data_IF_567008496574
#
_entry.id   IF_567008496574
#
_cell.length_a   1.000
_cell.length_b   1.000
_cell.length_c   1.000
_cell.angle_alpha   90.00
_cell.angle_beta   90.00
_cell.angle_gamma   90.00
#
_symmetry.space_group_name_H-M   'P 1'
#
loop_
_entity.id
_entity.type
_entity.pdbx_description
1 polymer ?
#
# COMPACT_ATOMS: atom_id res chain seq x y z
N UNK A 1 -4.55 -46.66 -25.20
CA UNK A 1 -5.35 -47.01 -24.56
C UNK A 1 -5.05 -46.91 -22.93
N UNK A 2 -5.11 -46.55 -22.47
CA UNK A 2 -6.28 -46.21 -20.91
C UNK A 2 -6.07 -44.91 -20.24
N UNK A 3 -7.19 -44.19 -20.04
CA UNK A 3 -6.72 -43.07 -19.31
C UNK A 3 -7.64 -43.62 -17.98
N UNK A 4 -6.67 -43.20 -16.91
CA UNK A 4 -7.31 -42.87 -15.51
C UNK A 4 -7.22 -41.78 -14.92
N UNK A 5 -8.61 -41.28 -14.57
CA UNK A 5 -8.98 -40.05 -13.65
C UNK A 5 -8.97 -40.55 -12.36
N UNK A 6 -8.51 -39.99 -11.49
CA UNK A 6 -8.83 -39.94 -10.15
C UNK A 6 -9.67 -38.56 -9.68
N UNK A 7 -11.05 -38.63 -9.32
CA UNK A 7 -11.43 -37.49 -8.98
C UNK A 7 -11.63 -37.18 -7.58
N UNK A 8 -11.43 -36.80 -6.53
CA UNK A 8 -11.45 -37.21 -5.02
C UNK A 8 -13.05 -35.67 -4.77
N UNK A 9 -14.26 -36.36 -4.57
CA UNK A 9 -14.99 -35.56 -4.25
C UNK A 9 -14.58 -35.48 -2.50
N UNK A 10 -14.53 -34.25 -1.82
CA UNK A 10 -14.91 -33.89 -1.00
C UNK A 10 -15.85 -33.45 -0.33
N UNK A 11 -16.65 -33.82 0.81
CA UNK A 11 -18.16 -33.71 1.06
C UNK A 11 -17.83 -32.51 2.77
N UNK A 12 -18.70 -31.65 1.83
CA UNK A 12 -18.76 -30.41 2.87
C UNK A 12 -19.97 -30.47 3.89
N UNK A 13 -20.43 -31.09 4.77
CA UNK A 13 -21.38 -30.89 6.01
C UNK A 13 -21.66 -30.08 6.17
N UNK A 14 -22.81 -29.02 5.93
CA UNK A 14 -23.36 -28.18 6.20
C UNK A 14 -24.23 -28.36 7.57
N UNK A 15 -24.05 -27.50 8.64
CA UNK A 15 -25.08 -28.21 10.14
C UNK A 15 -25.75 -27.20 9.96
N UNK A 16 -26.80 -27.30 9.86
CA UNK A 16 -28.46 -26.04 10.02
C UNK A 16 -28.55 -26.18 11.55
N UNK A 17 -28.12 -25.27 12.48
CA UNK A 17 -28.73 -24.72 13.74
C UNK A 17 -30.12 -24.16 13.14
N UNK A 18 -31.35 -25.07 13.46
CA UNK A 18 -32.59 -24.02 13.67
C UNK A 18 -33.04 -23.67 15.10
N UNK A 19 -33.26 -22.74 15.04
CA UNK A 19 -33.57 -21.75 16.53
C UNK A 19 -35.23 -21.90 16.35
N UNK A 20 -35.67 -22.21 17.20
CA UNK A 20 -37.23 -22.59 17.32
C UNK A 20 -37.36 -21.58 18.12
N UNK A 21 -38.80 -20.60 17.31
CA UNK A 21 -39.14 -19.06 17.93
C UNK A 21 -40.03 -19.70 19.31
N UNK A 22 -39.94 -19.18 20.86
CA UNK A 22 -40.45 -19.16 21.71
C UNK A 22 -41.82 -18.22 21.37
N UNK A 23 -42.87 -18.51 21.36
CA UNK A 23 -44.21 -18.02 21.54
C UNK A 23 -44.48 -17.84 23.02
N UNK A 24 -44.62 -16.43 23.74
CA UNK A 24 -45.17 -16.22 24.68
C UNK A 24 -46.48 -15.34 24.73
N UNK A 25 -47.28 -15.63 24.66
CA UNK A 25 -48.75 -15.29 25.37
C UNK A 25 -48.62 -14.51 26.52
N UNK A 26 -49.10 -13.27 26.41
CA UNK A 26 -49.65 -12.13 27.54
C UNK A 26 -50.92 -11.43 26.67
N UNK A 27 -51.57 -11.88 27.94
CA UNK A 27 -53.12 -11.70 27.73
C UNK A 27 -53.36 -10.07 28.32
N UNK A 28 -54.31 -10.06 27.49
CA UNK A 28 -54.78 -8.70 27.97
C UNK A 28 -55.67 -8.43 29.39
N UNK A 29 -54.92 -7.56 29.49
CA UNK A 29 -56.16 -6.41 30.57
C UNK A 29 -56.29 -5.53 30.30
N UNK A 30 -57.86 -5.63 30.25
CA UNK A 30 -58.99 -4.20 30.23
C UNK A 30 -58.66 -3.50 31.25
N UNK A 31 -58.39 -2.59 31.23
CA UNK A 31 -58.97 -0.96 32.19
C UNK A 31 -59.46 0.11 31.52
N UNK A 32 -61.24 -0.09 31.73
CA UNK A 32 -62.08 0.90 31.54
C UNK A 32 -61.54 1.99 32.28
N UNK A 33 -61.32 3.32 31.94
CA UNK A 33 -61.66 4.36 32.35
C UNK A 33 -62.62 5.46 31.99
N UNK A 34 -63.49 5.88 32.59
CA UNK A 34 -64.38 6.93 32.04
C UNK A 34 -64.11 8.04 32.43
N UNK A 35 -64.63 8.72 31.00
CA UNK A 35 -64.49 10.15 30.38
C UNK A 35 -64.23 11.05 31.57
N UNK A 36 -63.80 12.00 31.06
CA UNK A 36 -64.12 13.68 31.99
C UNK A 36 -63.74 14.72 30.70
N UNK A 37 -64.45 15.28 30.46
CA UNK A 37 -65.05 15.91 29.75
C UNK A 37 -63.91 17.72 30.06
N UNK A 38 -63.26 18.23 29.43
CA UNK A 38 -62.75 19.43 29.43
C UNK A 38 -62.59 20.45 28.63
N UNK A 39 -63.60 21.26 28.51
CA UNK A 39 -63.73 22.68 27.38
C UNK A 39 -62.49 23.15 27.04
N UNK A 40 -62.32 23.17 25.57
CA UNK A 40 -61.65 23.70 24.68
C UNK A 40 -61.39 25.51 25.01
N UNK A 41 -60.29 25.89 24.95
CA UNK A 41 -59.91 26.74 25.24
C UNK A 41 -58.56 26.99 23.96
N UNK A 42 -58.98 27.43 22.89
CA UNK A 42 -58.70 27.71 21.74
C UNK A 42 -57.28 28.90 22.35
N UNK A 43 -55.84 28.80 21.77
CA UNK A 43 -54.88 29.90 21.90
C UNK A 43 -54.17 29.43 20.71
N UNK A 44 -54.52 30.43 19.97
CA UNK A 44 -53.58 30.88 18.85
C UNK A 44 -52.31 30.58 18.95
N UNK A 45 -51.30 29.46 18.77
CA UNK A 45 -49.82 29.76 18.70
C UNK A 45 -49.12 29.88 17.93
N UNK A 46 -49.18 30.90 17.04
CA UNK A 46 -48.63 30.76 15.39
C UNK A 46 -46.79 30.37 15.77
N UNK A 47 -46.77 29.61 15.07
CA UNK A 47 -45.35 28.68 14.80
C UNK A 47 -44.53 28.73 15.04
N UNK A 48 -43.99 27.75 16.53
CA UNK A 48 -43.06 27.08 16.62
C UNK A 48 -42.65 25.83 15.95
N UNK A 49 -41.55 25.19 14.49
CA UNK A 49 -41.03 24.58 14.45
C UNK A 49 -40.48 24.32 15.46
N UNK A 50 -40.11 22.58 15.39
CA UNK A 50 -39.75 21.32 16.11
C UNK A 50 -38.39 21.99 17.08
N UNK A 51 -38.61 22.24 18.58
CA UNK A 51 -37.20 23.30 19.06
C UNK A 51 -36.24 22.16 19.06
N UNK A 52 -35.29 22.45 18.25
CA UNK A 52 -33.53 22.09 18.09
C UNK A 52 -33.30 22.00 19.47
N UNK A 53 -33.47 20.26 20.51
CA UNK A 53 -32.78 20.02 21.85
C UNK A 53 -31.76 20.88 21.91
N UNK A 54 -31.99 21.75 22.80
CA UNK A 54 -30.74 22.32 23.60
C UNK A 54 -29.53 22.66 23.05
N UNK A 55 -29.62 23.37 21.92
CA UNK A 55 -27.92 23.72 21.41
C UNK A 55 -27.56 25.05 22.41
N UNK A 56 -26.47 24.40 23.20
CA UNK A 56 -25.68 25.23 24.47
C UNK A 56 -25.19 26.56 23.76
N UNK A 57 -25.49 27.88 24.30
CA UNK A 57 -24.89 29.22 23.94
C UNK A 57 -23.72 29.50 25.01
N UNK A 58 -22.68 30.48 24.91
CA UNK A 58 -22.17 31.76 25.39
C UNK A 58 -22.08 32.80 24.84
N UNK A 59 -22.53 33.24 25.46
CA UNK A 59 -22.45 35.30 25.04
C UNK A 59 -20.99 35.85 25.65
N UNK A 60 -20.09 36.25 25.05
CA UNK A 60 -19.06 36.63 25.30
C UNK A 60 -18.28 38.47 24.37
N UNK A 61 -18.62 39.44 25.30
CA UNK A 61 -18.92 40.46 24.22
C UNK A 61 -17.39 40.90 23.95
N UNK A 62 -17.05 41.93 22.88
CA UNK A 62 -16.42 41.58 21.83
C UNK A 62 -14.90 41.95 22.43
N UNK A 63 -14.90 42.84 23.44
CA UNK A 63 -13.57 43.02 24.30
C UNK A 63 -13.08 42.04 24.72
N UNK A 64 -13.77 40.70 25.06
CA UNK A 64 -13.57 39.45 26.12
C UNK A 64 -12.56 38.88 24.94
N UNK A 65 -13.69 38.42 23.74
CA UNK A 65 -13.03 37.70 22.72
C UNK A 65 -11.45 38.14 22.86
N UNK A 66 -11.59 39.56 22.03
CA UNK A 66 -10.21 39.78 21.94
C UNK A 66 -9.52 39.46 23.33
N UNK A 67 -9.26 39.81 24.03
CA UNK A 67 -8.36 39.32 25.32
C UNK A 67 -8.38 37.83 25.07
N UNK A 68 -9.45 37.01 25.27
CA UNK A 68 -8.95 35.46 25.04
C UNK A 68 -8.87 35.10 23.78
N UNK A 69 -8.25 36.17 22.94
CA UNK A 69 -7.70 35.70 21.30
C UNK A 69 -8.51 34.76 20.57
N UNK A 70 -9.81 34.93 20.45
CA UNK A 70 -10.81 34.03 20.18
C UNK A 70 -10.50 34.54 18.45
N UNK A 71 -10.46 33.60 17.73
CA UNK A 71 -10.12 33.62 16.14
C UNK A 71 -11.41 32.63 15.51
N UNK A 72 -11.86 32.86 14.43
CA UNK A 72 -12.78 32.10 14.06
C UNK A 72 -12.13 31.66 12.48
N UNK A 73 -12.68 30.56 11.65
CA UNK A 73 -12.23 30.34 10.35
C UNK A 73 -13.65 29.54 9.83
N UNK A 74 -13.31 29.77 8.62
CA UNK A 74 -14.87 29.19 7.61
C UNK A 74 -14.26 27.35 7.06
N UNK A 75 -15.36 26.38 7.62
CA UNK A 75 -15.53 24.74 7.58
C UNK A 75 -14.66 25.47 5.80
N UNK A 76 -14.15 24.13 5.36
CA UNK A 76 -13.61 24.44 4.13
C UNK A 76 -13.79 23.01 3.49
N UNK A 77 -14.26 22.21 2.30
CA UNK A 77 -14.13 21.41 1.23
C UNK A 77 -12.74 20.59 1.23
N UNK A 78 -12.48 19.30 2.00
CA UNK A 78 -11.05 18.91 1.47
C UNK A 78 -11.04 17.74 1.14
N UNK A 79 -10.08 17.17 0.40
CA UNK A 79 -9.82 15.71 0.54
C UNK A 79 -8.92 15.43 1.71
N UNK A 80 -9.27 14.74 2.10
CA UNK A 80 -8.52 14.25 3.62
C UNK A 80 -8.10 12.79 3.44
N UNK A 81 -6.70 12.29 3.43
CA UNK A 81 -6.20 11.06 3.72
C UNK A 81 -5.35 10.69 4.72
N UNK A 82 -5.51 9.79 5.32
CA UNK A 82 -4.66 9.15 6.20
C UNK A 82 -3.27 8.84 5.91
N UNK A 83 -2.32 8.80 5.86
CA UNK A 83 -1.14 8.43 5.67
C UNK A 83 -0.21 7.48 6.98
N UNK A 84 0.50 6.45 6.58
CA UNK A 84 1.58 6.33 7.56
C UNK A 84 2.65 6.18 7.37
N UNK A 85 3.57 6.77 7.69
CA UNK A 85 5.70 6.99 7.02
C UNK A 85 6.39 5.54 7.44
N UNK A 86 7.09 5.52 7.16
CA UNK A 86 8.35 4.47 7.71
C UNK A 86 9.26 4.74 7.25
N UNK A 87 10.27 4.74 7.61
CA UNK A 87 11.99 4.64 7.11
C UNK A 87 12.42 3.03 6.51
N UNK A 88 12.68 2.87 5.78
CA UNK A 88 13.63 1.61 5.25
C UNK A 88 14.74 2.04 4.74
N UNK A 89 15.57 1.07 3.90
CA UNK A 89 16.80 1.16 3.32
C UNK A 89 16.76 0.44 2.06
N UNK A 90 16.88 1.14 1.15
CA UNK A 90 17.40 0.48 -0.61
C UNK A 90 17.84 -0.72 -0.71
N UNK A 91 17.56 -1.85 -1.26
CA UNK A 91 18.50 -3.15 -1.25
C UNK A 91 17.54 -3.37 -2.28
N UNK A 92 18.69 -4.32 -3.39
CA UNK A 92 18.38 -4.75 -4.53
C UNK A 92 17.27 -6.37 -4.36
N UNK A 93 16.33 -5.96 -5.37
CA UNK A 93 15.58 -7.31 -5.50
C UNK A 93 15.65 -8.25 -5.72
N UNK A 94 15.44 -9.39 -4.98
CA UNK A 94 15.77 -11.04 -5.00
C UNK A 94 15.91 -11.60 -6.26
N UNK A 95 15.52 -10.70 -7.33
CA UNK A 95 15.41 -11.03 -8.71
C UNK A 95 16.62 -10.42 -9.52
N UNK A 96 16.97 -9.27 -9.03
CA UNK A 96 18.00 -8.59 -9.16
C UNK A 96 19.34 -9.17 -10.22
N UNK A 97 19.74 -10.15 -9.04
CA UNK A 97 20.77 -10.86 -9.52
C UNK A 97 20.66 -12.22 -9.84
N UNK A 98 21.32 -12.39 -11.16
CA UNK A 98 21.52 -13.29 -12.13
C UNK A 98 22.85 -14.39 -12.91
N UNK A 99 22.83 -15.53 -12.02
CA UNK A 99 23.80 -16.38 -12.27
C UNK A 99 23.89 -16.93 -13.92
N UNK A 100 24.60 -16.73 -14.80
CA UNK A 100 24.98 -17.20 -15.73
C UNK A 100 25.94 -18.68 -15.64
N UNK A 101 25.63 -19.64 -15.54
CA UNK A 101 26.02 -20.96 -16.18
C UNK A 101 26.74 -21.45 -17.26
N UNK A 102 27.63 -22.08 -17.47
CA UNK A 102 27.65 -22.78 -18.83
C UNK A 102 27.48 -24.22 -19.27
N UNK A 103 26.30 -23.85 -20.26
CA UNK A 103 25.61 -25.22 -20.85
C UNK A 103 26.83 -26.36 -21.11
N UNK A 104 27.89 -26.40 -21.06
CA UNK A 104 29.05 -27.24 -21.78
C UNK A 104 30.50 -27.77 -20.81
N UNK A 105 30.85 -28.74 -20.80
CA UNK A 105 32.29 -28.61 -20.11
C UNK A 105 33.68 -28.22 -20.56
N UNK A 106 34.73 -27.42 -20.72
CA UNK A 106 35.23 -27.27 -21.01
C UNK A 106 36.49 -26.09 -20.34
N UNK A 107 37.26 -25.33 -21.43
CA UNK A 107 38.48 -24.50 -20.66
C UNK A 107 37.65 -23.12 -21.02
N UNK A 108 37.17 -22.13 -20.04
CA UNK A 108 37.06 -21.24 -19.75
C UNK A 108 37.53 -19.94 -20.83
N UNK A 109 37.24 -19.13 -21.35
CA UNK A 109 37.35 -17.06 -21.80
C UNK A 109 36.38 -16.26 -20.96
N UNK A 110 36.86 -15.43 -20.42
CA UNK A 110 35.86 -14.58 -20.20
C UNK A 110 36.19 -13.25 -21.46
N UNK A 111 35.10 -12.48 -21.84
CA UNK A 111 35.17 -11.50 -22.64
C UNK A 111 34.85 -10.31 -22.37
N UNK A 112 34.16 -10.44 -21.03
CA UNK A 112 33.77 -9.07 -19.80
C UNK A 112 34.89 -8.66 -19.13
N UNK A 113 34.82 -7.77 -18.51
CA UNK A 113 35.40 -7.56 -17.23
C UNK A 113 34.03 -7.25 -16.16
N UNK A 114 34.96 -7.11 -14.48
CA UNK A 114 34.33 -6.84 -13.65
C UNK A 114 33.76 -5.43 -13.39
N UNK A 115 32.37 -5.24 -13.39
CA UNK A 115 32.01 -4.10 -13.23
C UNK A 115 31.39 -3.30 -14.40
N UNK A 116 31.44 -4.43 -15.54
CA UNK A 116 30.91 -3.49 -16.85
C UNK A 116 29.69 -3.68 -17.04
N UNK A 117 29.28 -2.72 -17.81
CA UNK A 117 27.63 -2.67 -18.18
C UNK A 117 27.60 -3.99 -19.67
N UNK A 118 26.61 -4.62 -19.09
CA UNK A 118 26.30 -5.43 -20.47
C UNK A 118 24.86 -5.22 -21.12
N UNK A 119 24.23 -5.77 -22.15
CA UNK A 119 23.46 -5.81 -22.41
C UNK A 119 23.13 -6.99 -23.20
N UNK A 120 21.62 -7.06 -23.66
CA UNK A 120 20.98 -8.27 -23.96
C UNK A 120 21.86 -8.67 -25.30
N UNK A 121 22.50 -9.62 -25.45
CA UNK A 121 22.91 -10.37 -26.58
C UNK A 121 24.58 -9.93 -26.06
N UNK A 122 25.09 -9.33 -25.37
CA UNK A 122 25.95 -9.17 -25.46
C UNK A 122 27.06 -10.68 -25.15
N UNK A 123 28.17 -10.55 -25.81
CA UNK A 123 29.12 -12.10 -25.14
C UNK A 123 29.42 -12.03 -23.67
N UNK A 124 29.52 -12.57 -23.13
CA UNK A 124 30.10 -12.97 -21.62
C UNK A 124 31.14 -13.43 -21.13
N UNK A 125 31.32 -14.98 -22.12
CA UNK A 125 32.24 -15.68 -22.25
C UNK A 125 32.09 -16.95 -23.62
N UNK A 126 33.42 -17.47 -23.37
CA UNK A 126 33.27 -18.52 -24.41
C UNK A 126 33.82 -19.84 -23.47
N UNK A 127 33.62 -20.66 -23.72
CA UNK A 127 33.97 -22.01 -23.58
C UNK A 127 34.14 -23.38 -24.42
N UNK A 128 35.72 -23.18 -24.86
CA UNK A 128 36.65 -24.33 -25.91
C UNK A 128 35.91 -25.80 -24.93
N UNK A 129 34.98 -26.64 -25.84
CA UNK A 129 34.91 -28.08 -24.87
C UNK A 129 35.36 -29.00 -25.90
N UNK A 130 36.81 -29.66 -25.87
CA UNK A 130 36.69 -31.02 -26.71
C UNK A 130 35.91 -31.99 -27.22
N UNK A 131 34.91 -31.92 -26.26
CA UNK A 131 34.07 -32.57 -26.54
C UNK A 131 33.09 -32.75 -28.00
N UNK A 132 32.75 -31.18 -28.16
CA UNK A 132 32.04 -30.63 -28.86
C UNK A 132 32.91 -30.65 -30.33
N UNK A 133 34.28 -30.41 -29.84
CA UNK A 133 34.91 -30.49 -30.95
C UNK A 133 35.20 -31.45 -31.61
N UNK A 134 35.08 -32.76 -31.12
CA UNK A 134 35.11 -34.34 -31.34
C UNK A 134 33.88 -34.22 -32.21
N UNK A 135 32.42 -34.21 -31.78
CA UNK A 135 31.46 -34.27 -32.84
C UNK A 135 31.33 -33.22 -33.69
N UNK A 136 31.65 -32.26 -33.52
CA UNK A 136 31.94 -31.38 -34.77
C UNK A 136 32.59 -31.88 -35.75
N UNK A 137 33.84 -32.36 -35.52
CA UNK A 137 34.34 -33.46 -36.56
C UNK A 137 33.80 -34.68 -37.37
N UNK A 138 33.51 -35.25 -36.37
CA UNK A 138 32.53 -36.47 -36.75
C UNK A 138 31.56 -36.23 -37.53
N UNK A 139 30.18 -35.10 -37.69
CA UNK A 139 29.49 -34.72 -38.32
C UNK A 139 29.98 -34.07 -39.75
N UNK A 140 31.28 -33.52 -39.32
CA UNK A 140 31.95 -33.12 -40.85
C UNK A 140 32.26 -34.11 -41.84
N UNK A 141 32.75 -35.58 -41.39
CA UNK A 141 33.19 -36.50 -42.03
C UNK A 141 31.34 -37.44 -42.29
N UNK A 142 30.56 -37.08 -41.73
CA UNK A 142 29.57 -37.75 -42.07
C UNK A 142 28.69 -36.60 -43.08
N UNK A 143 29.09 -36.06 -43.29
CA UNK A 143 28.63 -35.13 -44.22
C UNK A 143 29.55 -34.72 -45.46
N UNK A 144 30.59 -35.24 -45.15
CA UNK A 144 31.63 -35.57 -46.76
C UNK A 144 31.00 -36.54 -47.09
N UNK A 145 30.72 -37.56 -46.58
CA UNK A 145 30.04 -38.64 -47.23
C UNK A 145 28.79 -38.60 -47.72
N UNK A 146 27.99 -38.45 -46.98
CA UNK A 146 26.72 -37.73 -48.01
C UNK A 146 27.07 -37.00 -49.14
N UNK A 147 27.87 -36.29 -49.01
CA UNK A 147 28.15 -35.81 -50.67
C UNK A 147 28.71 -36.32 -51.41
N UNK A 148 29.69 -37.13 -51.30
CA UNK A 148 29.99 -38.31 -51.96
C UNK A 148 29.04 -39.11 -52.40
N UNK A 149 28.19 -39.52 -51.90
CA UNK A 149 26.75 -40.27 -52.46
C UNK A 149 25.50 -39.00 -53.25
N UNK A 150 25.50 -38.32 -52.75
CA UNK A 150 24.87 -36.80 -53.44
C UNK A 150 25.45 -37.07 -54.94
N UNK A 151 26.61 -36.77 -55.41
CA UNK A 151 27.77 -36.38 -56.39
C UNK A 151 27.56 -37.65 -57.30
N UNK A 152 27.36 -39.02 -56.89
CA UNK A 152 26.95 -40.26 -57.02
C UNK A 152 25.32 -40.29 -57.83
N UNK A 153 25.14 -39.66 -57.46
CA UNK A 153 23.44 -39.81 -57.63
C UNK A 153 22.55 -41.20 -56.81
N UNK A 154 23.23 -41.16 -55.47
CA UNK A 154 22.83 -42.51 -54.89
C UNK A 154 22.29 -41.58 -53.46
N UNK A 155 20.86 -42.05 -52.84
CA UNK A 155 20.43 -41.45 -51.84
C UNK A 155 20.68 -42.94 -50.00
N UNK A 156 21.62 -42.31 -49.56
CA UNK A 156 21.77 -42.97 -48.50
C UNK A 156 21.36 -42.45 -47.10
N UNK A 157 20.04 -43.71 -47.24
CA UNK A 157 19.13 -43.17 -45.91
C UNK A 157 19.46 -43.43 -44.30
N UNK A 158 20.23 -44.31 -43.95
CA UNK A 158 20.92 -44.61 -42.74
C UNK A 158 21.76 -43.70 -42.16
N UNK A 159 23.03 -42.79 -43.35
CA UNK A 159 24.10 -42.53 -43.06
C UNK A 159 23.26 -40.95 -42.72
N UNK A 160 22.05 -40.78 -43.36
CA UNK A 160 21.42 -39.26 -43.49
C UNK A 160 20.99 -39.30 -41.71
N UNK A 161 20.30 -40.46 -41.64
CA UNK A 161 19.70 -40.55 -40.35
C UNK A 161 20.84 -40.37 -39.33
N UNK A 162 21.88 -41.00 -39.32
CA UNK A 162 22.81 -41.34 -38.55
C UNK A 162 23.07 -39.64 -38.36
N UNK A 163 23.56 -39.12 -39.31
CA UNK A 163 24.09 -37.50 -39.42
C UNK A 163 22.73 -36.55 -38.48
N UNK A 164 21.64 -36.88 -38.63
CA UNK A 164 20.23 -36.18 -38.14
C UNK A 164 20.45 -36.37 -36.79
N UNK A 165 20.47 -37.84 -36.05
CA UNK A 165 20.58 -38.06 -34.65
C UNK A 165 21.69 -37.39 -33.71
N UNK A 166 23.15 -37.39 -34.47
CA UNK A 166 24.04 -36.41 -33.91
C UNK A 166 24.14 -34.98 -34.04
N UNK A 167 23.95 -34.58 -35.09
CA UNK A 167 23.13 -32.96 -35.26
C UNK A 167 22.38 -32.85 -33.85
N UNK A 168 21.31 -33.52 -33.69
CA UNK A 168 20.63 -33.42 -32.48
C UNK A 168 20.83 -33.29 -31.09
N UNK A 169 21.88 -34.30 -31.22
CA UNK A 169 22.49 -34.59 -29.81
C UNK A 169 23.34 -33.69 -29.56
N UNK A 170 23.95 -32.99 -30.36
CA UNK A 170 25.03 -32.37 -30.24
C UNK A 170 24.14 -30.37 -29.74
N UNK A 171 22.89 -30.50 -30.94
CA UNK A 171 22.42 -29.20 -30.49
C UNK A 171 21.54 -28.95 -28.89
N UNK A 172 21.41 -30.05 -28.66
CA UNK A 172 20.86 -30.56 -27.29
C UNK A 172 21.63 -30.16 -26.43
N UNK A 173 23.22 -30.61 -26.21
CA UNK A 173 23.82 -30.24 -25.08
C UNK A 173 24.12 -28.55 -25.65
N UNK A 174 24.07 -28.23 -26.79
CA UNK A 174 24.35 -26.38 -26.45
C UNK A 174 23.54 -25.81 -26.01
N UNK A 175 22.20 -26.29 -26.12
CA UNK A 175 20.96 -25.76 -26.06
C UNK A 175 20.68 -24.14 -27.21
N UNK A 176 20.32 -23.04 -26.13
CA UNK A 176 20.22 -21.52 -27.05
C UNK A 176 21.63 -20.85 -27.64
N UNK A 177 22.64 -21.30 -27.01
CA UNK A 177 24.22 -20.97 -27.18
C UNK A 177 24.43 -20.98 -28.68
N UNK A 178 25.28 -20.32 -29.26
CA UNK A 178 26.28 -19.74 -30.14
C UNK A 178 27.54 -20.83 -29.73
N UNK A 179 27.28 -21.79 -30.92
CA UNK A 179 28.79 -22.72 -30.81
C UNK A 179 29.30 -22.74 -32.31
N UNK A 180 30.29 -22.91 -32.70
CA UNK A 180 31.13 -23.01 -33.70
C UNK A 180 32.60 -23.48 -33.08
N UNK A 181 33.14 -24.59 -33.89
CA UNK A 181 33.65 -25.74 -33.66
C UNK A 181 34.44 -25.97 -32.43
N UNK A 182 33.49 -26.39 -31.86
CA UNK A 182 33.42 -26.54 -30.35
C UNK A 182 34.10 -25.69 -29.36
N UNK A 183 33.80 -24.63 -29.90
CA UNK A 183 33.72 -23.29 -29.12
C UNK A 183 32.50 -22.56 -29.05
N UNK A 184 31.79 -22.68 -27.61
CA UNK A 184 30.70 -21.99 -27.28
C UNK A 184 30.42 -21.00 -26.53
N UNK A 185 29.73 -19.83 -27.01
CA UNK A 185 29.60 -18.51 -26.38
C UNK A 185 28.56 -18.67 -26.22
N UNK A 186 28.52 -17.70 -25.04
CA UNK A 186 27.39 -17.54 -23.89
C UNK A 186 27.25 -15.91 -23.73
N UNK A 187 25.67 -15.65 -23.86
CA UNK A 187 25.12 -14.29 -24.09
C UNK A 187 24.38 -13.90 -22.58
N UNK A 188 24.89 -12.17 -22.76
CA UNK A 188 23.88 -12.03 -21.71
C UNK A 188 22.17 -12.11 -21.96
N UNK A 189 21.48 -13.03 -21.32
CA UNK A 189 19.41 -13.04 -21.96
C UNK A 189 19.10 -11.59 -21.10
N UNK A 190 20.11 -10.58 -20.42
CA UNK A 190 19.08 -9.13 -20.19
C UNK A 190 20.37 -8.33 -20.11
N UNK A 191 19.79 -7.13 -19.58
CA UNK A 191 20.73 -6.11 -19.03
C UNK A 191 21.42 -6.28 -17.80
N UNK A 192 22.71 -5.41 -17.00
CA UNK A 192 23.10 -6.27 -16.16
C UNK A 192 24.31 -5.30 -15.72
N UNK A 193 24.38 -5.57 -14.29
CA UNK A 193 26.44 -5.34 -14.46
C UNK A 193 26.78 -6.49 -13.99
N UNK A 194 28.51 -6.46 -14.60
CA UNK A 194 29.14 -7.86 -13.97
C UNK A 194 29.41 -7.95 -12.30
N UNK A 195 28.95 -8.43 -11.81
CA UNK A 195 29.08 -8.57 -10.55
C UNK A 195 30.28 -8.92 -9.45
N UNK A 196 30.42 -10.20 -10.23
CA UNK A 196 30.84 -11.29 -9.84
C UNK A 196 31.47 -12.34 -11.10
N UNK A 197 32.70 -13.13 -10.65
CA UNK A 197 33.09 -13.74 -11.68
C UNK A 197 33.35 -15.45 -11.00
N UNK A 198 32.51 -16.22 -10.40
CA UNK A 198 32.55 -17.36 -9.59
C UNK A 198 34.00 -18.53 -10.14
N UNK A 199 33.77 -18.31 -11.29
CA UNK A 199 34.95 -19.07 -12.19
C UNK A 199 35.68 -17.95 -12.94
N UNK A 200 37.67 -18.44 -12.47
CA UNK A 200 38.27 -17.77 -12.88
C UNK A 200 39.13 -17.87 -14.82
N UNK A 201 39.22 -17.00 -14.98
CA UNK A 201 39.63 -17.32 -16.83
C UNK A 201 40.95 -18.36 -17.01
N UNK A 202 40.87 -19.09 -18.08
CA UNK A 202 41.38 -20.24 -17.93
C UNK A 202 41.20 -21.47 -17.45
N UNK A 203 40.07 -21.32 -16.24
CA UNK A 203 40.06 -22.31 -15.58
C UNK A 203 39.09 -23.23 -16.29
N UNK A 204 39.43 -25.14 -16.02
CA UNK A 204 38.49 -26.10 -16.77
C UNK A 204 37.03 -26.09 -15.83
N UNK A 205 36.19 -25.58 -16.48
CA UNK A 205 34.71 -25.38 -15.61
C UNK A 205 33.94 -26.79 -16.56
N UNK A 206 33.31 -27.49 -15.37
CA UNK A 206 32.49 -28.62 -15.77
C UNK A 206 30.59 -27.99 -16.28
N UNK A 207 29.59 -28.67 -16.61
CA UNK A 207 28.38 -28.42 -17.33
C UNK A 207 27.76 -27.70 -16.17
N UNK A 208 27.05 -27.03 -16.44
CA UNK A 208 26.40 -26.03 -15.26
C UNK A 208 27.02 -25.48 -14.27
N UNK A 209 28.68 -25.27 -14.38
CA UNK A 209 29.33 -24.60 -13.54
C UNK A 209 28.56 -23.15 -13.90
N UNK A 210 28.85 -21.92 -12.48
CA UNK A 210 28.60 -20.33 -12.41
C UNK A 210 29.52 -19.77 -13.21
N UNK A 211 29.55 -19.12 -14.15
CA UNK A 211 30.44 -18.48 -15.04
C UNK A 211 30.22 -17.33 -14.31
N UNK A 212 29.61 -16.40 -14.36
CA UNK A 212 29.47 -14.96 -14.65
C UNK A 212 28.11 -14.71 -13.63
N UNK A 213 28.26 -13.92 -12.54
CA UNK A 213 27.22 -13.40 -11.83
C UNK A 213 26.92 -11.81 -12.74
N UNK A 214 25.52 -11.78 -12.71
CA UNK A 214 24.65 -10.20 -13.44
C UNK A 214 24.04 -9.73 -12.31
N UNK A 215 23.64 -8.49 -11.92
CA UNK A 215 22.99 -7.47 -11.18
C UNK A 215 22.74 -6.80 -12.11
N UNK A 216 20.77 -6.21 -11.80
CA UNK A 216 20.58 -5.50 -12.21
C UNK A 216 20.01 -4.31 -11.31
N UNK A 217 21.20 -2.78 -11.49
CA UNK A 217 21.46 -2.28 -10.11
C UNK A 217 19.93 -1.15 -10.05
N UNK A 218 19.41 -1.08 -11.00
CA UNK A 218 18.32 -0.49 -11.18
C UNK A 218 17.04 -1.17 -10.40
N UNK A 219 17.14 -2.41 -10.60
CA UNK A 219 16.07 -3.74 -9.64
C UNK A 219 16.25 -3.66 -8.07
N UNK A 220 15.46 -2.26 -7.60
CA UNK A 220 15.88 -2.13 -5.87
C UNK A 220 14.43 -2.14 -5.45
N UNK A 221 14.05 -2.43 -4.27
CA UNK A 221 12.73 -2.28 -3.39
C UNK A 221 13.32 -1.74 -2.06
N UNK A 222 12.47 -0.83 -1.36
CA UNK A 222 12.82 -0.69 0.09
C UNK A 222 12.41 -1.31 1.03
N UNK A 223 13.39 -1.77 1.92
CA UNK A 223 12.84 -2.68 3.23
C UNK A 223 13.38 -1.91 4.28
N UNK A 224 11.97 -1.95 5.22
CA UNK A 224 11.95 -1.11 6.44
C UNK A 224 11.63 -2.58 7.56
N UNK A 225 11.73 -1.90 8.57
CA UNK A 225 11.20 -2.91 9.89
C UNK A 225 10.43 -2.19 11.00
N UNK A 226 9.20 -2.51 10.60
CA UNK A 226 8.39 -1.84 11.07
C UNK A 226 7.46 -2.64 12.38
N UNK A 227 7.12 -1.97 13.61
CA UNK A 227 6.51 -2.29 14.76
C UNK A 227 5.25 -3.08 14.18
N UNK A 228 5.19 -4.39 14.54
CA UNK A 228 3.82 -5.20 14.82
C UNK A 228 2.41 -4.30 14.79
N UNK A 229 2.02 -3.51 15.68
CA UNK A 229 0.87 -2.53 15.48
C UNK A 229 0.95 -1.53 14.71
N UNK A 230 1.89 -0.96 13.95
CA UNK A 230 1.97 0.10 12.68
C UNK A 230 1.98 -1.20 11.86
N UNK A 231 2.25 -2.25 11.63
CA UNK A 231 2.69 -3.36 10.53
C UNK A 231 1.17 -3.56 10.19
N UNK A 232 0.23 -3.60 11.02
CA UNK A 232 -1.36 -4.36 11.25
C UNK A 232 -2.13 -2.90 10.68
N UNK A 233 -1.43 -1.97 10.45
CA UNK A 233 -2.42 -0.85 9.48
C UNK A 233 -2.26 -0.64 8.51
N UNK A 234 -1.12 -1.74 7.70
CA UNK A 234 -0.76 -1.98 6.34
C UNK A 234 -1.58 -3.26 5.76
N UNK A 235 -1.65 -2.83 4.40
CA UNK A 235 -1.99 -4.16 3.65
C UNK A 235 -1.30 -4.29 2.50
N UNK A 236 -1.16 -5.82 1.81
CA UNK A 236 -0.44 -6.37 0.96
C UNK A 236 -1.00 -5.30 -0.11
N UNK A 237 -0.30 -4.61 -1.17
CA UNK A 237 -0.63 -3.79 -2.54
C UNK A 237 -1.04 -2.51 -1.78
N UNK A 238 -1.28 -2.04 -0.88
CA UNK A 238 -0.95 -0.67 -0.96
C UNK A 238 -0.03 -0.11 -1.26
N UNK A 239 -0.78 1.59 -2.05
CA UNK A 239 -0.11 2.37 -2.70
C UNK A 239 0.64 3.15 -1.59
N UNK A 240 2.14 3.10 -2.32
CA UNK A 240 3.69 3.77 -1.17
C UNK A 240 4.08 4.71 -2.28
N UNK A 241 4.60 5.99 -1.86
CA UNK A 241 5.02 6.91 -2.44
C UNK A 241 7.07 7.02 -1.60
N UNK A 242 7.88 6.58 -2.08
CA UNK A 242 9.32 6.81 -1.93
C UNK A 242 9.51 7.97 -2.90
N UNK A 243 9.89 8.79 -2.06
CA UNK A 243 10.92 10.10 -2.65
C UNK A 243 10.18 10.69 -4.09
N UNK A 244 8.78 10.68 -3.88
CA UNK A 244 7.98 10.95 -5.18
C UNK A 244 7.89 9.60 -6.22
N UNK A 245 8.60 8.51 -5.91
CA UNK A 245 8.54 7.31 -6.79
C UNK A 245 7.44 6.19 -6.20
N UNK A 246 6.15 5.86 -6.90
CA UNK A 246 5.17 5.43 -6.47
C UNK A 246 5.48 4.08 -6.50
N UNK A 247 5.07 3.04 -5.50
CA UNK A 247 5.15 1.60 -5.42
C UNK A 247 4.25 0.71 -4.18
N UNK A 248 4.33 -0.21 -4.34
CA UNK A 248 3.47 -0.92 -3.55
C UNK A 248 3.68 -1.69 -2.56
N UNK A 249 3.18 -1.44 -1.10
CA UNK A 249 3.43 -2.48 0.06
C UNK A 249 3.49 -3.84 -0.02
N UNK A 250 4.43 -4.52 0.32
CA UNK A 250 4.29 -6.28 0.91
C UNK A 250 5.16 -6.66 1.93
N UNK A 251 4.05 -7.04 2.57
CA UNK A 251 4.44 -7.82 4.01
C UNK A 251 5.00 -8.87 4.25
N UNK A 252 6.41 -8.97 4.98
CA UNK A 252 7.12 -9.58 5.60
C UNK A 252 6.36 -10.69 6.81
N UNK A 253 7.27 -11.85 7.08
CA UNK A 253 6.83 -12.86 8.47
C UNK A 253 7.17 -12.14 9.39
N UNK A 254 6.75 -11.38 10.25
CA UNK A 254 6.99 -10.25 11.73
C UNK A 254 7.72 -11.64 12.61
N UNK A 255 8.54 -11.11 13.10
CA UNK A 255 10.12 -11.50 13.79
C UNK A 255 9.84 -11.80 15.10
N UNK A 256 10.06 -12.83 16.03
CA UNK A 256 10.25 -12.79 17.73
C UNK A 256 10.33 -11.48 18.12
N UNK A 257 10.91 -10.47 17.91
CA UNK A 257 10.64 -9.29 18.89
C UNK A 257 9.53 -8.36 18.10
N UNK A 258 9.08 -8.55 17.36
CA UNK A 258 7.57 -7.97 17.07
C UNK A 258 7.91 -6.91 15.82
N UNK A 259 9.01 -7.22 15.04
CA UNK A 259 9.12 -6.55 14.03
C UNK A 259 8.55 -7.39 12.67
N UNK A 260 7.88 -6.79 11.94
CA UNK A 260 7.76 -7.11 10.75
C UNK A 260 8.31 -6.38 9.68
N UNK A 261 9.20 -6.95 8.50
CA UNK A 261 9.70 -6.55 7.26
C UNK A 261 8.13 -5.97 6.37
N UNK A 262 8.69 -4.81 6.48
CA UNK A 262 7.97 -3.94 5.32
C UNK A 262 8.31 -3.60 4.15
N UNK A 263 8.27 -4.40 2.76
CA UNK A 263 8.64 -3.83 1.52
C UNK A 263 8.05 -3.05 0.60
N UNK A 264 8.68 -1.89 -0.26
CA UNK A 264 7.88 -1.05 -0.93
C UNK A 264 8.85 -1.97 -2.21
N UNK A 265 7.77 -2.53 -3.37
CA UNK A 265 8.45 -2.55 -4.45
C UNK A 265 7.46 -1.65 -5.67
N UNK A 266 8.77 -1.22 -6.27
CA UNK A 266 8.54 -0.53 -7.51
C UNK A 266 8.58 -1.15 -8.66
N UNK A 267 7.86 -0.63 -9.82
CA UNK A 267 7.49 -0.69 -11.30
C UNK A 267 9.38 -0.73 -11.46
N UNK A 268 9.28 -1.59 -12.87
CA UNK A 268 10.54 -1.41 -13.22
C UNK A 268 11.20 -0.33 -13.51
N UNK A 269 12.30 0.11 -12.56
CA UNK A 269 13.37 0.96 -13.40
C UNK A 269 12.97 2.41 -12.34
N UNK A 270 11.56 2.03 -11.27
CA UNK A 270 11.09 3.15 -10.66
C UNK A 270 11.62 3.94 -9.75
N UNK A 271 12.76 3.26 -9.11
CA UNK A 271 13.38 3.71 -7.86
C UNK A 271 14.08 4.63 -7.83
N UNK A 272 14.25 5.59 -6.98
CA UNK A 272 15.40 6.90 -7.30
C UNK A 272 16.37 6.89 -6.35
N UNK A 273 16.37 5.49 -5.30
CA UNK A 273 17.81 5.44 -4.38
C UNK A 273 18.55 4.63 -5.27
N UNK A 274 19.74 4.51 -4.14
CA UNK A 274 20.71 3.73 -4.67
C UNK A 274 20.77 2.12 -3.85
N UNK A 275 20.57 1.07 -3.21
CA UNK A 275 21.28 -0.07 -2.83
C UNK A 275 21.94 0.58 -1.75
N UNK A 276 21.68 0.20 -0.21
CA UNK A 276 22.01 1.00 0.96
C UNK A 276 21.69 2.07 1.45
N UNK A 277 21.05 3.27 0.47
CA UNK A 277 20.45 4.23 1.03
C UNK A 277 18.98 4.42 1.73
N UNK A 278 19.06 5.24 2.92
CA UNK A 278 17.80 5.28 3.58
C UNK A 278 17.01 6.02 2.80
N UNK A 279 15.58 6.30 2.87
CA UNK A 279 14.73 6.41 2.48
C UNK A 279 13.27 6.08 3.63
N UNK A 280 12.37 7.40 3.31
CA UNK A 280 11.45 6.45 4.16
C UNK A 280 9.83 6.86 2.91
N UNK A 281 9.44 5.85 2.92
CA UNK A 281 8.10 5.72 2.54
C UNK A 281 6.39 6.48 2.85
N UNK A 282 5.66 6.95 2.19
CA UNK A 282 4.35 7.15 2.88
C UNK A 282 3.82 6.09 2.13
N UNK A 283 2.53 5.70 2.84
CA UNK A 283 1.14 4.87 2.88
C UNK A 283 0.41 5.44 2.74
N UNK A 284 -1.07 5.65 2.02
CA UNK A 284 -2.12 6.40 2.09
C UNK A 284 -2.76 5.16 2.60
N UNK A 285 -3.40 5.14 3.52
CA UNK A 285 -4.11 4.43 4.19
C UNK A 285 -5.73 4.25 3.92
N UNK A 286 -6.32 5.80 3.86
CA UNK A 286 -7.59 5.83 4.02
C UNK A 286 -7.59 7.45 3.89
N UNK A 287 -9.05 7.62 2.48
CA UNK A 287 -8.85 8.91 1.35
C UNK A 287 -10.58 8.92 1.49
N UNK A 288 -10.79 10.50 1.53
CA UNK A 288 -11.68 10.90 1.11
C UNK A 288 -12.07 10.92 -0.31
N UNK A 289 -12.58 10.49 -1.57
CA UNK A 289 -12.51 10.12 -2.51
C UNK A 289 -12.90 11.26 -2.83
N UNK A 290 -13.79 11.99 -2.03
CA UNK A 290 -14.84 13.54 -3.09
C UNK A 290 -14.41 13.99 -1.65
N UNK A 291 -14.61 16.00 -1.67
CA UNK A 291 -14.09 16.36 -0.42
C UNK A 291 -15.54 16.98 0.64
N UNK A 292 -14.94 16.48 1.57
CA UNK A 292 -15.71 16.21 2.89
C UNK A 292 -15.72 17.89 3.34
N UNK A 293 -16.79 18.54 3.99
CA UNK A 293 -16.19 19.55 5.26
C UNK A 293 -15.20 19.27 6.30
N UNK A 294 -14.54 20.13 6.68
CA UNK A 294 -13.53 19.67 7.44
C UNK A 294 -12.90 21.05 8.09
N UNK A 295 -12.70 21.00 9.49
CA UNK A 295 -12.65 21.77 9.96
C UNK A 295 -10.75 21.28 10.54
N UNK A 296 -9.96 22.66 10.76
CA UNK A 296 -9.27 22.77 11.71
C UNK A 296 -9.03 21.89 13.04
N UNK A 297 -8.54 20.88 13.19
CA UNK A 297 -8.65 19.74 14.24
C UNK A 297 -8.75 20.42 15.97
N UNK A 298 -7.88 21.49 15.74
CA UNK A 298 -8.03 22.67 16.90
C UNK A 298 -9.20 23.09 17.12
N UNK A 299 -10.09 23.32 16.05
CA UNK A 299 -11.99 23.51 16.53
C UNK A 299 -12.83 22.23 17.37
N UNK A 300 -12.23 21.63 17.10
CA UNK A 300 -13.38 19.85 18.25
C UNK A 300 -12.70 20.32 19.41
N UNK A 301 -13.35 20.66 20.12
CA UNK A 301 -13.42 20.40 22.32
C UNK A 301 -14.42 19.13 22.34
N UNK A 302 -14.30 18.47 23.03
CA UNK A 302 -15.01 17.70 24.39
C UNK A 302 -15.80 18.26 25.44
N UNK A 303 -17.25 18.16 25.50
CA UNK A 303 -18.42 18.86 26.39
C UNK A 303 -18.87 17.75 26.74
N UNK A 304 -18.05 16.86 28.35
CA UNK A 304 -18.64 15.71 28.56
C UNK A 304 -17.67 14.15 27.24
N UNK A 305 -18.73 13.36 26.89
CA UNK A 305 -18.65 12.70 25.96
C UNK A 305 -18.77 13.25 24.50
N UNK A 306 -19.05 14.39 23.85
CA UNK A 306 -19.87 14.56 23.10
C UNK A 306 -18.29 15.66 22.31
N UNK A 307 -18.06 15.34 21.09
CA UNK A 307 -17.05 15.68 20.35
C UNK A 307 -18.13 17.79 19.53
N UNK A 308 -17.46 18.28 20.11
CA UNK A 308 -18.48 19.88 19.70
C UNK A 308 -17.02 21.10 19.42
N UNK A 309 -18.03 21.02 18.52
CA UNK A 309 -17.27 23.07 17.24
C UNK A 309 -18.02 23.79 17.85
N UNK A 310 -17.57 25.05 17.83
CA UNK A 310 -17.99 26.32 18.62
C UNK A 310 -18.55 27.28 17.32
N UNK A 311 -19.26 27.51 17.09
CA UNK A 311 -20.24 28.58 16.10
C UNK A 311 -20.34 30.03 16.47
N UNK A 312 -19.91 31.04 15.35
CA UNK A 312 -20.58 32.33 15.75
C UNK A 312 -21.76 32.09 15.27
N UNK A 313 -22.71 33.08 16.33
CA UNK A 313 -23.95 32.90 15.62
C UNK A 313 -24.27 34.23 14.26
N UNK A 314 -25.00 33.85 13.43
CA UNK A 314 -25.24 34.51 11.98
C UNK A 314 -25.63 35.88 12.50
N UNK A 315 -26.58 35.85 13.46
CA UNK A 315 -27.08 37.12 13.87
C UNK A 315 -26.72 37.90 15.05
N UNK A 316 -25.53 37.20 16.20
CA UNK A 316 -25.01 38.12 17.22
C UNK A 316 -24.01 37.79 16.94
N UNK A 317 -22.90 38.29 16.80
CA UNK A 317 -21.33 38.90 16.98
C UNK A 317 -20.73 38.03 18.56
N UNK A 318 -21.22 38.23 19.29
CA UNK A 318 -21.30 38.23 20.68
C UNK A 318 -21.77 36.64 21.07
N UNK A 319 -22.53 36.15 20.54
CA UNK A 319 -23.03 34.76 20.70
C UNK A 319 -22.48 33.27 20.19
N UNK A 320 -22.04 32.37 20.71
CA UNK A 320 -21.17 31.05 20.52
C UNK A 320 -22.60 30.06 20.83
N UNK A 321 -22.47 29.36 19.66
CA UNK A 321 -23.53 27.88 19.73
C UNK A 321 -22.34 27.14 20.23
N UNK A 322 -22.65 25.88 20.76
CA UNK A 322 -21.75 24.41 20.91
C UNK A 322 -22.64 23.96 20.05
N UNK A 323 -21.96 23.22 19.00
CA UNK A 323 -22.65 22.49 17.59
C UNK A 323 -22.39 20.73 17.92
N UNK A 324 -22.94 19.84 18.60
CA UNK A 324 -22.11 18.66 18.67
C UNK A 324 -21.96 18.54 16.73
N UNK A 325 -21.12 17.47 16.93
CA UNK A 325 -20.31 17.13 15.61
C UNK A 325 -19.70 15.54 15.73
N UNK A 326 -20.00 15.14 14.74
CA UNK A 326 -19.28 13.48 14.23
C UNK A 326 -18.05 13.83 13.46
N UNK A 327 -16.78 13.53 14.56
CA UNK A 327 -15.42 13.40 14.02
C UNK A 327 -15.63 12.28 12.84
N UNK A 328 -14.81 13.01 11.54
CA UNK A 328 -14.90 11.80 10.31
C UNK A 328 -12.59 11.27 10.38
N UNK A 329 -12.27 11.17 9.37
CA UNK A 329 -11.04 11.38 9.24
C UNK A 329 -10.09 12.77 9.41
N UNK A 330 -9.28 12.92 10.34
CA UNK A 330 -8.11 13.76 10.47
C UNK A 330 -6.57 13.51 9.86
N UNK A 331 -6.51 14.34 9.39
CA UNK A 331 -5.25 14.64 8.06
C UNK A 331 -4.80 15.88 8.01
N UNK A 332 -3.29 16.10 8.38
CA UNK A 332 -3.06 17.45 8.12
C UNK A 332 -3.29 18.96 9.20
N UNK A 333 -3.24 18.31 10.61
CA UNK A 333 -3.84 19.20 11.25
C UNK A 333 -5.78 19.58 10.93
N UNK A 334 -6.19 18.95 10.14
CA UNK A 334 -7.38 19.20 9.53
C UNK A 334 -8.49 17.79 10.18
N UNK A 335 -9.73 17.88 10.34
CA UNK A 335 -10.91 16.57 10.54
C UNK A 335 -11.87 17.15 9.79
N UNK A 336 -12.53 16.18 9.36
CA UNK A 336 -13.70 15.92 8.80
C UNK A 336 -15.00 15.96 9.71
N UNK A 337 -15.60 16.68 9.30
CA UNK A 337 -16.62 16.77 10.06
C UNK A 337 -18.18 16.54 10.18
N UNK A 338 -18.93 16.18 10.44
CA UNK A 338 -20.36 15.88 9.88
C UNK A 338 -21.80 16.38 10.99
N UNK A 339 -22.72 16.87 10.85
CA UNK A 339 -23.67 17.68 11.60
C UNK A 339 -23.49 19.11 12.24
N UNK A 340 -22.89 19.91 11.47
CA UNK A 340 -22.57 21.05 11.01
C UNK A 340 -23.93 21.81 10.18
N UNK A 341 -24.39 23.22 10.83
CA UNK A 341 -25.63 23.75 10.48
C UNK A 341 -25.26 24.13 9.24
N UNK A 342 -26.29 23.87 7.97
CA UNK A 342 -26.13 24.09 6.79
C UNK A 342 -26.73 25.22 6.27
N UNK A 343 -25.93 26.45 6.01
CA UNK A 343 -26.18 27.64 5.54
C UNK A 343 -25.04 28.73 4.97
N UNK A 344 -24.96 29.58 4.77
CA UNK A 344 -24.47 30.87 4.55
C UNK A 344 -22.71 30.31 5.05
N UNK A 345 -22.29 32.15 5.52
CA UNK A 345 -20.95 32.24 5.97
C UNK A 345 -21.22 31.64 7.22
N UNK A 346 -20.55 30.66 7.43
CA UNK A 346 -20.15 29.65 8.87
C UNK A 346 -18.43 30.03 9.51
N UNK A 347 -18.91 30.90 10.89
CA UNK A 347 -17.49 30.72 11.49
C UNK A 347 -17.71 29.95 12.63
N UNK A 348 -16.30 28.83 12.68
CA UNK A 348 -16.19 27.76 13.76
C UNK A 348 -15.35 29.27 14.46
N UNK A 349 -14.87 28.88 15.78
CA UNK A 349 -13.96 28.91 16.38
C UNK A 349 -12.42 27.94 16.51
N UNK A 350 -11.46 28.70 15.88
CA UNK A 350 -10.07 27.49 16.19
C UNK A 350 -8.87 28.36 17.25
N UNK A 351 -9.57 29.23 17.57
CA UNK A 351 -8.46 29.69 18.86
C UNK A 351 -9.41 30.17 19.52
N UNK A 352 -9.39 29.80 21.42
CA UNK A 352 -10.33 30.47 22.23
C UNK A 352 -11.31 29.06 22.32
N UNK A 353 -11.16 28.02 21.51
CA UNK A 353 -12.59 27.09 21.72
C UNK A 353 -12.96 26.32 23.47
N UNK A 354 -11.83 26.25 23.92
CA UNK A 354 -11.34 25.42 25.49
C UNK A 354 -11.96 26.41 25.97
N UNK A 355 -11.47 27.73 26.10
CA UNK A 355 -12.14 29.00 27.03
C UNK A 355 -13.74 29.11 26.96
N UNK A 356 -14.10 29.23 25.57
CA UNK A 356 -15.77 29.17 25.39
C UNK A 356 -16.04 27.72 25.88
N UNK A 357 -15.72 26.45 26.21
CA UNK A 357 -16.18 25.89 26.65
C UNK A 357 -15.97 25.71 28.15
N UNK A 358 -15.28 26.26 28.83
CA UNK A 358 -14.90 26.36 30.41
C UNK A 358 -16.25 27.82 30.46
N UNK A 359 -16.26 28.68 29.84
CA UNK A 359 -17.47 29.50 29.93
C UNK A 359 -19.05 29.06 29.67
N UNK A 360 -19.20 27.31 28.86
CA UNK A 360 -20.47 27.03 29.25
C UNK A 360 -21.16 27.21 30.54
N UNK A 361 -22.69 27.47 30.69
CA UNK A 361 -23.33 26.60 32.16
C UNK A 361 -22.79 25.60 32.19
N UNK A 362 -23.10 25.00 33.46
CA UNK A 362 -22.89 23.97 33.82
C UNK A 362 -24.04 23.13 34.35
N UNK A 363 -24.76 22.72 33.48
CA UNK A 363 -25.77 22.00 33.93
C UNK A 363 -27.39 22.73 34.09
N UNK A 364 -28.86 22.53 34.73
CA UNK A 364 -29.89 23.86 34.83
C UNK A 364 -29.48 25.10 35.81
N UNK A 365 -28.26 25.28 36.02
CA UNK A 365 -27.69 26.16 37.17
C UNK A 365 -27.53 27.52 36.30
N UNK A 366 -28.27 28.67 36.52
CA UNK A 366 -27.38 30.37 35.87
C UNK A 366 -26.47 30.25 36.07
N UNK A 367 -26.15 30.64 34.60
CA UNK A 367 -24.21 30.92 34.34
C UNK A 367 -23.83 31.83 35.98
N UNK A 368 -22.69 30.10 36.10
CA UNK A 368 -21.97 30.42 37.34
C UNK A 368 -20.61 31.35 37.79
N UNK A 369 -20.67 32.43 36.25
CA UNK A 369 -19.43 33.40 36.09
C UNK A 369 -19.60 33.86 35.03
N UNK A 370 -18.29 35.05 34.75
CA UNK A 370 -18.31 35.77 33.55
C UNK A 370 -16.96 35.86 32.98
N UNK A 371 -16.56 36.31 32.40
CA UNK A 371 -15.17 36.81 31.95
C UNK A 371 -15.15 38.75 32.23
N UNK A 372 -14.12 38.63 32.82
CA UNK A 372 -13.35 40.12 32.69
C UNK A 372 -12.78 40.51 31.40
N UNK A 373 -12.84 41.61 31.08
CA UNK A 373 -12.28 42.57 30.02
C UNK A 373 -10.46 41.83 29.87
N UNK A 374 -10.40 41.64 31.04
CA UNK A 374 -8.67 41.50 30.69
C UNK A 374 -8.66 39.88 31.07
N UNK A 375 -9.46 38.97 30.58
CA UNK A 375 -9.44 37.57 30.44
C UNK A 375 -9.82 36.75 31.91
N UNK A 376 -9.40 37.26 32.38
CA UNK A 376 -10.13 36.40 33.71
C UNK A 376 -11.34 36.07 33.93
N UNK A 377 -11.71 34.87 34.32
CA UNK A 377 -13.05 34.50 34.49
C UNK A 377 -13.24 34.02 36.30
N UNK A 378 -14.49 34.71 36.41
CA UNK A 378 -14.60 34.53 38.11
C UNK A 378 -16.03 34.01 37.81
N UNK A 379 -16.50 32.76 39.23
CA UNK A 379 -17.35 32.07 39.62
C UNK A 379 -18.01 33.15 40.59
N UNK A 380 -19.27 33.26 40.65
CA UNK A 380 -19.81 34.11 41.53
C UNK A 380 -21.05 34.55 40.89
N UNK A 381 -21.80 34.88 41.34
CA UNK A 381 -23.52 35.83 41.55
C UNK A 381 -23.30 37.19 42.19
N UNK A 382 -23.22 38.28 41.75
CA UNK A 382 -23.07 39.23 42.44
C UNK A 382 -24.26 39.40 43.55
#
# INVERSE_FOLDING_TARGET
MMKTIFALAGVLCFGAFAVEPHDHDHAAHDHDHAGHDHAAHDHDHAGHGPAAKGVKAVEVAEAVQKAMGLKTVRPEKRRLASTVAFTGRYELSPDARRTVATPVAGRLALLVKPLARVKAGDALFTVTSPDLAARARELAVLERRLDVYRKLGTKNAPLASERAVKKAEREALVGDAEETNGVVTVRAASDGLVEAFPSEAGAWVETGASVVRLVAPEALRLRALVAASDAARLADGLAATVEGAPGEVRLGVGDANGLVPVYVVFPKGGAKGRAGARATATCVLDAHETPVTAVPSRCLVRIGLQPTVFVRDAHDADRFLAVDVVPGLSAGGWTAVAGLPSGGDLDVVAEGAYELKLALPSGDAKPAGHFHADGTFHEGAD
#
